data_IF_758278740894
#
_entry.id   IF_758278740894
#
_cell.length_a   1.000
_cell.length_b   1.000
_cell.length_c   1.000
_cell.angle_alpha   90.00
_cell.angle_beta   90.00
_cell.angle_gamma   90.00
#
_symmetry.space_group_name_H-M   'P 1'
#
loop_
_entity.id
_entity.type
_entity.pdbx_description
1 polymer ?
#
# COMPACT_ATOMS: atom_id res chain seq x y z
N UNK A 1 -6.39 30.75 50.99
CA UNK A 1 -4.95 31.08 49.70
C UNK A 1 -5.04 29.80 49.00
N UNK A 2 -6.07 28.92 48.69
CA UNK A 2 -5.90 27.80 48.11
C UNK A 2 -6.41 27.81 46.33
N UNK A 3 -6.94 28.86 45.85
CA UNK A 3 -7.34 28.80 44.40
C UNK A 3 -6.06 28.68 43.12
N UNK A 4 -5.04 29.74 43.57
CA UNK A 4 -4.51 29.50 42.47
C UNK A 4 -3.14 28.45 42.20
N UNK A 5 -3.25 28.28 43.10
CA UNK A 5 -2.10 26.65 42.31
C UNK A 5 -3.20 25.46 41.86
N UNK A 6 -4.13 25.63 41.70
CA UNK A 6 -5.07 24.76 41.22
C UNK A 6 -5.66 24.93 39.30
N UNK A 7 -5.75 26.20 39.43
CA UNK A 7 -5.87 26.61 37.91
C UNK A 7 -4.38 26.74 37.50
N UNK A 8 -3.60 26.69 37.67
CA UNK A 8 -2.57 25.95 36.77
C UNK A 8 -1.80 25.35 36.95
N UNK A 9 -2.37 24.24 37.74
CA UNK A 9 -1.45 22.73 37.07
C UNK A 9 -3.07 22.23 36.33
N UNK A 10 -4.16 22.64 36.57
CA UNK A 10 -5.02 22.11 35.48
C UNK A 10 -4.66 22.85 33.89
N UNK A 11 -4.07 24.17 33.90
CA UNK A 11 -3.96 24.78 32.88
C UNK A 11 -2.75 23.98 31.83
N UNK A 12 -1.71 23.70 33.06
CA UNK A 12 -0.24 22.52 32.79
C UNK A 12 -0.87 21.38 32.01
N UNK A 13 -1.89 20.95 32.69
CA UNK A 13 -2.57 19.46 32.17
C UNK A 13 -3.00 19.45 30.69
N UNK A 14 -3.57 20.46 30.75
CA UNK A 14 -4.76 20.86 29.50
C UNK A 14 -3.16 20.85 28.56
N UNK A 15 -2.02 21.72 28.77
CA UNK A 15 -1.72 22.32 27.88
C UNK A 15 -0.86 20.85 27.47
N UNK A 16 -0.39 20.38 27.82
CA UNK A 16 0.27 18.91 28.42
C UNK A 16 -0.40 18.20 27.37
N UNK A 17 -1.74 18.07 27.53
CA UNK A 17 -2.47 17.02 26.65
C UNK A 17 -2.67 17.90 25.39
N UNK A 18 -2.67 19.07 25.27
CA UNK A 18 -3.05 19.01 23.78
C UNK A 18 -1.57 19.16 22.99
N UNK A 19 -0.69 19.17 23.72
CA UNK A 19 0.98 19.28 22.93
C UNK A 19 0.84 17.51 22.76
N UNK A 20 0.68 16.61 23.65
CA UNK A 20 0.21 15.23 23.40
C UNK A 20 -0.37 14.39 22.37
N UNK A 21 -1.92 15.52 22.37
CA UNK A 21 -2.65 15.68 21.45
C UNK A 21 -2.25 16.10 19.62
N UNK A 22 -1.69 16.86 19.84
CA UNK A 22 -1.26 17.78 18.35
C UNK A 22 0.18 17.06 17.66
N UNK A 23 1.24 16.43 18.80
CA UNK A 23 1.65 15.38 18.17
C UNK A 23 1.69 14.04 17.61
N UNK A 24 0.10 14.14 17.79
CA UNK A 24 -0.41 12.63 17.01
C UNK A 24 -1.48 12.75 15.59
N UNK A 25 -1.64 14.23 15.28
CA UNK A 25 -2.31 14.98 14.42
C UNK A 25 -1.80 15.50 13.26
N UNK A 26 -0.29 15.55 13.08
CA UNK A 26 0.61 16.31 12.01
C UNK A 26 0.21 15.18 11.10
N UNK A 27 0.06 15.23 9.52
CA UNK A 27 -0.20 14.81 8.72
C UNK A 27 1.15 13.97 8.40
N UNK A 28 1.62 12.83 8.42
CA UNK A 28 2.95 12.53 8.18
C UNK A 28 2.83 12.62 6.63
N UNK A 29 3.98 13.77 6.77
CA UNK A 29 4.26 14.21 4.86
C UNK A 29 5.41 13.21 4.49
N UNK A 30 4.99 12.24 3.51
CA UNK A 30 6.25 11.00 2.69
C UNK A 30 6.86 11.97 1.81
N UNK A 31 7.51 12.13 2.01
CA UNK A 31 9.07 12.74 0.57
C UNK A 31 10.11 11.58 0.22
N UNK A 32 10.95 12.04 -0.56
CA UNK A 32 11.77 11.13 -0.96
C UNK A 32 12.85 12.19 -0.97
N UNK A 33 14.24 12.00 -0.93
CA UNK A 33 15.53 12.90 -1.24
C UNK A 33 16.26 12.37 -2.43
N UNK A 34 17.36 12.77 -2.71
CA UNK A 34 18.17 12.94 -4.10
C UNK A 34 19.07 12.33 -3.42
N UNK A 35 19.37 11.49 -2.38
CA UNK A 35 20.36 10.88 -1.72
C UNK A 35 19.63 8.83 -1.87
N UNK A 36 18.30 9.38 -2.23
CA UNK A 36 17.78 7.96 -2.13
C UNK A 36 16.64 7.74 -0.74
N UNK A 37 16.70 7.74 -0.37
CA UNK A 37 15.97 7.98 1.47
C UNK A 37 15.00 8.64 1.35
N UNK A 38 13.85 7.73 2.16
CA UNK A 38 12.23 7.84 2.17
C UNK A 38 12.37 8.77 3.52
N UNK A 39 12.31 10.08 3.79
CA UNK A 39 11.93 11.34 4.44
C UNK A 39 10.68 10.98 4.83
N UNK A 40 10.31 10.54 6.22
CA UNK A 40 8.73 10.41 7.14
C UNK A 40 9.20 11.36 8.23
N UNK A 41 8.32 12.20 8.30
CA UNK A 41 8.33 13.66 9.37
C UNK A 41 9.56 14.20 9.31
N UNK A 42 10.41 14.29 8.41
CA UNK A 42 11.39 14.81 7.80
C UNK A 42 13.02 13.91 8.33
N UNK A 43 12.22 13.03 8.74
CA UNK A 43 13.98 11.96 9.31
C UNK A 43 13.87 10.89 8.00
N UNK A 44 15.20 10.83 7.14
CA UNK A 44 15.67 10.03 6.42
C UNK A 44 15.36 8.65 7.13
N UNK A 45 14.56 7.49 6.42
CA UNK A 45 14.44 6.19 6.75
C UNK A 45 14.59 5.25 5.95
N UNK A 46 16.08 3.98 6.59
CA UNK A 46 15.53 2.62 5.78
C UNK A 46 14.27 2.05 6.20
N UNK A 47 13.85 1.48 5.61
CA UNK A 47 12.20 1.09 6.00
C UNK A 47 12.31 -0.50 5.56
N UNK A 48 12.35 -1.33 6.79
CA UNK A 48 12.33 -3.00 6.56
C UNK A 48 11.03 -3.02 6.42
N UNK A 49 10.77 -3.64 4.64
CA UNK A 49 9.26 -4.45 4.42
C UNK A 49 9.02 -5.70 4.50
N UNK A 50 7.71 -6.22 4.98
CA UNK A 50 7.58 -7.78 4.71
C UNK A 50 5.83 -7.33 4.21
N UNK A 51 5.75 -8.28 3.20
CA UNK A 51 4.32 -8.70 2.47
C UNK A 51 3.41 -9.38 3.20
N UNK A 52 2.48 -9.21 3.83
CA UNK A 52 1.32 -10.09 4.22
C UNK A 52 0.59 -9.60 3.56
N UNK A 53 -0.36 -10.85 2.94
CA UNK A 53 -1.66 -10.89 1.87
C UNK A 53 -2.85 -10.69 2.64
N UNK A 54 -3.55 -9.70 3.79
CA UNK A 54 -5.29 -10.46 3.95
C UNK A 54 -5.54 -11.17 3.98
N UNK A 55 -5.96 -11.62 2.12
CA UNK A 55 -7.02 -12.66 1.93
C UNK A 55 -6.40 -14.14 2.24
N UNK A 56 -5.37 -14.31 2.18
CA UNK A 56 -4.49 -15.56 2.36
C UNK A 56 -4.66 -16.10 3.85
N UNK A 57 -4.81 -15.21 5.04
CA UNK A 57 -5.08 -15.30 6.28
C UNK A 57 -6.88 -14.96 6.73
N UNK A 58 -6.98 -15.59 8.06
CA UNK A 58 -8.45 -14.98 8.51
C UNK A 58 -7.90 -13.98 9.62
N UNK A 59 -9.14 -13.10 9.38
CA UNK A 59 -9.32 -11.87 10.24
C UNK A 59 -8.61 -12.09 11.69
N UNK A 60 -8.72 -13.38 11.93
CA UNK A 60 -8.48 -13.52 13.50
C UNK A 60 -7.17 -14.06 14.34
N UNK A 61 -6.19 -14.07 12.84
CA UNK A 61 -4.52 -14.39 12.78
C UNK A 61 -3.77 -13.00 12.50
N UNK A 62 -4.64 -11.66 11.72
CA UNK A 62 -4.06 -11.05 11.82
C UNK A 62 -3.09 -10.38 12.74
N UNK A 63 -3.42 -9.88 13.61
CA UNK A 63 -3.07 -9.21 14.88
C UNK A 63 -1.64 -9.69 15.24
N UNK A 64 -2.28 -11.61 15.01
CA UNK A 64 -0.44 -12.56 15.87
C UNK A 64 0.69 -12.02 14.47
N UNK A 65 0.03 -12.31 13.23
CA UNK A 65 1.31 -12.18 12.23
C UNK A 65 1.81 -10.77 12.30
N UNK A 66 1.27 -9.42 12.70
CA UNK A 66 1.44 -7.82 12.75
C UNK A 66 2.69 -7.64 13.67
N UNK A 67 1.88 -8.65 14.45
CA UNK A 67 2.84 -8.67 16.25
C UNK A 67 4.15 -9.60 15.84
N UNK A 68 3.89 -10.37 14.86
CA UNK A 68 5.14 -10.97 14.57
C UNK A 68 6.09 -10.59 13.92
N UNK A 69 5.80 -9.88 13.14
CA UNK A 69 6.33 -9.15 12.04
C UNK A 69 7.21 -7.92 12.74
N UNK A 70 6.49 -6.61 13.66
CA UNK A 70 7.13 -6.10 14.68
C UNK A 70 8.05 -6.42 15.50
N UNK A 71 8.00 -7.74 15.78
CA UNK A 71 8.95 -8.27 16.90
C UNK A 71 9.80 -8.95 16.19
N UNK A 72 9.68 -8.81 14.71
CA UNK A 72 11.16 -9.24 13.67
C UNK A 72 11.75 -7.64 13.07
N UNK A 73 11.01 -6.95 13.47
CA UNK A 73 11.89 -5.34 12.84
C UNK A 73 11.47 -5.17 11.81
N UNK A 74 10.50 -5.36 11.53
CA UNK A 74 9.25 -4.90 10.24
C UNK A 74 8.86 -3.42 10.63
N UNK A 75 9.37 -2.07 10.01
CA UNK A 75 8.81 -0.99 10.03
C UNK A 75 7.24 -0.65 8.85
N UNK A 76 7.63 -1.74 7.87
CA UNK A 76 6.60 -1.64 7.10
C UNK A 76 5.61 -2.77 7.10
N UNK A 77 4.17 -3.12 6.61
CA UNK A 77 3.24 -4.15 5.83
C UNK A 77 3.37 -3.98 4.60
N UNK A 78 3.69 -4.98 3.60
CA UNK A 78 3.05 -4.84 2.25
C UNK A 78 2.17 -5.52 1.73
N UNK A 79 0.61 -5.14 1.53
CA UNK A 79 -0.11 -6.01 0.49
C UNK A 79 -0.47 -5.46 -0.58
N UNK A 80 -0.99 -6.80 -1.64
CA UNK A 80 -1.29 -6.43 -3.05
C UNK A 80 -3.11 -6.33 -2.68
N UNK A 81 -3.98 -5.51 -2.94
CA UNK A 81 -5.34 -5.47 -3.05
C UNK A 81 -5.86 -6.51 -4.37
N UNK A 82 -6.73 -7.22 -3.74
CA UNK A 82 -7.31 -8.88 -4.86
C UNK A 82 -8.70 -8.58 -5.38
N UNK A 83 -8.94 -7.09 -6.16
CA UNK A 83 -9.66 -7.07 -6.92
C UNK A 83 -10.82 -7.89 -7.50
N UNK A 84 -10.25 -8.79 -7.69
CA UNK A 84 -11.28 -9.90 -8.49
C UNK A 84 -12.59 -10.56 -7.33
N UNK A 85 -11.78 -10.48 -5.96
CA UNK A 85 -12.64 -10.88 -4.54
C UNK A 85 -13.32 -9.47 -4.26
N UNK A 86 -13.01 -8.23 -4.54
CA UNK A 86 -14.11 -7.15 -4.47
C UNK A 86 -14.55 -6.64 -5.17
N UNK A 87 -14.70 -7.28 -6.05
CA UNK A 87 -15.53 -6.98 -7.35
C UNK A 87 -15.89 -8.05 -7.83
N UNK A 88 -16.78 -9.30 -7.33
CA UNK A 88 -16.97 -10.56 -8.06
C UNK A 88 -18.32 -10.30 -9.86
N UNK A 89 -19.20 -9.38 -9.34
CA UNK A 89 -20.33 -8.58 -10.05
C UNK A 89 -19.81 -7.24 -10.22
N UNK A 90 -19.91 -7.25 -11.76
CA UNK A 90 -19.48 -5.28 -11.87
C UNK A 90 -20.44 -4.53 -11.25
N UNK A 91 -19.91 -3.48 -10.62
CA UNK A 91 -20.47 -2.83 -9.35
C UNK A 91 -20.81 -3.29 -8.37
N UNK A 92 -20.59 -4.47 -8.07
CA UNK A 92 -21.62 -5.05 -6.16
C UNK A 92 -19.91 -5.26 -5.83
N UNK A 93 -19.54 -4.92 -4.49
CA UNK A 93 -18.24 -4.16 -3.97
C UNK A 93 -18.46 -5.66 -2.56
N UNK A 94 -17.07 -6.38 -2.82
CA UNK A 94 -17.45 -7.02 -1.02
C UNK A 94 -15.64 -6.82 -0.38
N UNK A 95 -16.52 -6.30 1.04
CA UNK A 95 -15.32 -5.96 1.97
C UNK A 95 -15.16 -6.61 3.41
N UNK A 96 -15.60 -8.01 3.55
CA UNK A 96 -15.88 -8.17 4.51
C UNK A 96 -14.92 -9.39 5.09
N UNK A 97 -15.10 -10.04 5.93
CA UNK A 97 -14.45 -11.23 6.44
C UNK A 97 -13.15 -10.92 6.38
N UNK A 98 -12.47 -11.96 5.33
CA UNK A 98 -10.97 -12.23 4.98
C UNK A 98 -10.61 -10.97 4.01
N UNK A 99 -11.71 -10.14 3.33
CA UNK A 99 -11.26 -9.60 2.12
C UNK A 99 -11.46 -8.31 3.06
N UNK A 100 -11.80 -8.04 4.06
CA UNK A 100 -12.13 -6.61 4.93
C UNK A 100 -10.86 -6.19 5.07
N UNK A 101 -10.19 -5.19 3.93
CA UNK A 101 -8.91 -4.66 3.76
C UNK A 101 -9.18 -3.20 4.90
N UNK A 102 -9.76 -2.84 5.04
CA UNK A 102 -10.04 -1.61 5.62
C UNK A 102 -9.81 -2.39 7.49
N UNK A 103 -10.15 -2.97 7.56
CA UNK A 103 -9.69 -3.96 9.01
C UNK A 103 -8.41 -4.45 9.16
N UNK A 104 -7.71 -4.91 8.22
CA UNK A 104 -6.58 -5.24 8.12
C UNK A 104 -5.49 -4.36 8.24
N UNK A 105 -5.86 -2.90 7.80
CA UNK A 105 -4.71 -1.60 7.35
C UNK A 105 -5.10 -0.96 8.91
N UNK A 106 -6.40 -1.09 9.52
CA UNK A 106 -6.41 -0.54 10.93
C UNK A 106 -5.35 -1.26 11.96
N UNK A 107 -5.31 -2.83 11.55
CA UNK A 107 -4.74 -3.78 13.01
C UNK A 107 -2.96 -3.49 12.37
N UNK A 108 -2.70 -3.14 11.39
CA UNK A 108 -1.29 -2.68 11.03
C UNK A 108 -0.99 -1.29 11.60
N UNK A 109 -2.11 0.06 11.77
CA UNK A 109 -1.96 0.84 12.45
C UNK A 109 -2.43 0.61 13.88
N UNK A 110 -2.96 -0.16 14.39
CA UNK A 110 -2.67 -0.14 15.78
C UNK A 110 -1.39 -0.91 16.37
N UNK A 111 -0.77 -1.52 15.67
CA UNK A 111 0.83 -1.94 16.02
C UNK A 111 1.50 -0.69 15.84
N UNK A 112 1.76 0.48 14.86
CA UNK A 112 2.72 1.10 14.94
C UNK A 112 3.26 0.86 13.14
N UNK A 113 3.07 0.27 12.57
CA UNK A 113 3.61 0.34 11.35
C UNK A 113 3.26 1.24 10.13
N UNK A 114 3.76 0.96 9.34
CA UNK A 114 3.44 2.00 8.08
C UNK A 114 3.16 0.84 7.03
N UNK A 115 2.00 1.13 6.30
CA UNK A 115 1.57 -0.07 4.87
C UNK A 115 2.24 0.59 3.77
N UNK A 116 2.55 -0.47 3.06
CA UNK A 116 2.54 -0.17 1.40
C UNK A 116 1.81 -1.00 0.63
N UNK A 117 0.87 0.14 -0.17
CA UNK A 117 -0.67 -0.90 -0.69
C UNK A 117 -0.45 -0.69 -2.35
N UNK A 118 -0.41 -2.33 -2.41
CA UNK A 118 -0.51 -2.21 -4.01
C UNK A 118 -1.75 -2.68 -4.69
N UNK A 119 -1.90 -1.60 -4.91
CA UNK A 119 -3.38 -1.51 -5.29
C UNK A 119 -3.86 -2.58 -7.08
N UNK A 120 -2.50 -2.78 -7.32
CA UNK A 120 -2.72 -3.09 -9.21
C UNK A 120 -2.94 -2.22 -9.98
N UNK A 121 -3.68 -2.28 -10.93
CA UNK A 121 -4.78 -3.29 -10.65
C UNK A 121 -4.61 -4.93 -11.12
N UNK A 122 -3.50 -5.18 -12.13
CA UNK A 122 -2.83 -6.60 -11.90
C UNK A 122 -1.73 -7.09 -10.77
N UNK A 123 -2.15 -7.70 -10.10
CA UNK A 123 -1.35 -7.78 -9.04
C UNK A 123 -0.25 -9.09 -9.46
N UNK A 124 -0.45 -9.90 -10.21
CA UNK A 124 0.51 -11.19 -10.34
C UNK A 124 0.08 -12.28 -8.92
N UNK A 125 0.76 -12.17 -8.42
CA UNK A 125 0.72 -12.78 -6.98
C UNK A 125 0.57 -14.31 -6.68
N UNK A 126 0.87 -15.17 -8.11
CA UNK A 126 0.36 -16.44 -7.90
C UNK A 126 -1.35 -16.36 -7.71
N UNK A 127 -2.08 -15.60 -8.03
CA UNK A 127 -3.61 -15.79 -7.35
C UNK A 127 -4.28 -15.77 -9.00
N UNK A 128 -5.52 -16.61 -8.46
CA UNK A 128 -6.64 -16.69 -9.57
C UNK A 128 -6.95 -15.20 -10.44
N UNK A 129 -7.47 -15.43 -11.61
CA UNK A 129 -7.87 -14.07 -12.70
C UNK A 129 -7.41 -13.14 -12.35
N UNK A 130 -5.79 -12.92 -11.88
CA UNK A 130 -4.88 -11.72 -11.95
C UNK A 130 -4.86 -11.42 -13.25
N UNK A 131 -4.19 -12.28 -14.15
CA UNK A 131 -3.97 -12.25 -15.72
C UNK A 131 -5.14 -12.24 -16.50
N UNK A 132 -6.32 -12.50 -16.37
CA UNK A 132 -7.68 -12.86 -16.94
C UNK A 132 -8.15 -11.57 -17.62
N UNK A 133 -7.58 -10.93 -16.79
CA UNK A 133 -8.04 -8.89 -17.18
C UNK A 133 -7.16 -8.74 -17.75
N UNK A 134 -5.96 -8.78 -18.46
CA UNK A 134 -5.02 -8.67 -19.36
C UNK A 134 -5.48 -9.49 -20.40
N UNK A 135 -6.06 -10.35 -20.57
CA UNK A 135 -6.16 -11.48 -22.01
C UNK A 135 -7.95 -11.01 -22.80
N UNK A 136 -8.29 -9.81 -21.82
CA UNK A 136 -9.44 -9.60 -22.31
C UNK A 136 -9.13 -8.19 -23.24
N UNK A 137 -8.46 -8.16 -24.10
CA UNK A 137 -8.25 -7.14 -24.90
C UNK A 137 -9.16 -6.73 -25.51
N UNK A 138 -10.77 -6.77 -25.88
CA UNK A 138 -11.98 -5.95 -26.02
C UNK A 138 -12.40 -5.22 -25.23
N UNK A 139 -12.00 -4.82 -24.49
CA UNK A 139 -12.74 -3.97 -23.16
C UNK A 139 -12.04 -3.06 -22.86
N UNK A 140 -10.61 -2.78 -23.51
CA UNK A 140 -9.53 -1.71 -22.94
C UNK A 140 -10.36 -0.11 -22.19
N UNK A 141 -11.58 0.48 -23.23
CA UNK A 141 -12.13 1.52 -22.49
C UNK A 141 -12.98 1.52 -21.67
N UNK A 142 -13.52 0.07 -21.20
CA UNK A 142 -14.68 0.24 -20.05
C UNK A 142 -13.48 -0.49 -18.83
N UNK A 143 -12.18 -1.16 -18.88
CA UNK A 143 -11.60 -1.44 -18.09
C UNK A 143 -11.12 -0.93 -16.93
N UNK A 144 -10.19 0.08 -17.90
CA UNK A 144 -9.65 1.39 -17.15
C UNK A 144 -10.08 2.55 -16.16
N UNK A 145 -11.68 2.30 -16.88
CA UNK A 145 -12.46 3.29 -16.23
C UNK A 145 -12.80 2.54 -14.65
N UNK A 146 -13.12 1.26 -14.85
CA UNK A 146 -13.51 0.82 -13.62
C UNK A 146 -12.16 0.13 -12.62
N UNK A 147 -11.32 0.02 -13.04
CA UNK A 147 -9.82 -0.04 -12.27
C UNK A 147 -9.58 1.31 -11.83
N UNK A 148 -10.01 2.94 -12.32
CA UNK A 148 -10.37 3.70 -12.02
C UNK A 148 -10.64 4.64 -11.37
N UNK A 149 -12.51 4.02 -11.33
CA UNK A 149 -13.55 3.76 -10.11
C UNK A 149 -12.78 2.83 -8.95
N UNK A 150 -12.09 1.75 -9.05
CA UNK A 150 -12.27 0.95 -7.86
C UNK A 150 -11.01 1.55 -6.99
N UNK A 151 -10.08 2.24 -7.89
CA UNK A 151 -8.88 3.17 -7.12
C UNK A 151 -9.95 4.04 -6.29
N UNK A 152 -10.18 4.93 -7.47
CA UNK A 152 -11.07 5.92 -6.14
C UNK A 152 -11.94 5.53 -5.50
N UNK A 153 -12.46 4.13 -5.44
CA UNK A 153 -13.66 3.93 -4.44
C UNK A 153 -12.29 2.76 -3.37
N UNK A 154 -11.29 2.44 -3.28
CA UNK A 154 -10.37 1.49 -2.76
C UNK A 154 -9.90 2.90 -1.55
N UNK A 155 -9.43 4.32 -2.62
CA UNK A 155 -9.49 5.64 -1.77
C UNK A 155 -10.38 6.05 -0.62
N UNK A 156 -11.71 5.84 -1.35
CA UNK A 156 -12.93 6.50 -0.76
C UNK A 156 -13.57 5.70 0.16
N UNK A 157 -13.72 4.28 0.15
CA UNK A 157 -13.67 3.40 1.04
C UNK A 157 -12.72 2.88 2.01
N UNK A 158 -11.45 3.36 2.16
CA UNK A 158 -10.27 3.46 3.16
C UNK A 158 -10.74 4.64 3.81
N UNK A 159 -11.54 5.58 3.21
CA UNK A 159 -12.51 7.00 3.88
C UNK A 159 -13.89 6.54 4.43
N UNK A 160 -14.45 5.54 3.77
CA UNK A 160 -15.77 5.53 4.15
C UNK A 160 -16.39 5.17 5.26
N UNK A 161 -15.29 3.43 5.80
CA UNK A 161 -15.39 3.02 6.41
C UNK A 161 -15.53 3.35 7.87
N UNK A 162 -15.45 4.47 8.24
CA UNK A 162 -15.94 5.34 9.46
C UNK A 162 -16.84 5.98 10.41
N UNK A 163 -18.05 6.16 8.73
CA UNK A 163 -19.14 6.74 8.92
C UNK A 163 -20.63 6.33 8.85
N UNK A 164 -20.69 4.57 8.77
CA UNK A 164 -21.38 3.77 8.55
C UNK A 164 -21.24 2.96 9.85
N UNK A 165 -21.55 3.16 11.02
CA UNK A 165 -21.35 2.37 12.17
C UNK A 165 -22.76 2.22 12.14
N UNK A 166 -23.57 0.93 11.82
CA UNK A 166 -24.75 -0.02 12.35
C UNK A 166 -25.86 1.52 12.31
N UNK A 167 -26.89 1.52 11.54
CA UNK A 167 -28.52 1.90 11.61
C UNK A 167 -29.26 0.75 10.40
N UNK A 168 -29.66 0.00 11.62
CA UNK A 168 -30.63 -0.77 10.43
C UNK A 168 -31.22 -0.04 9.74
N UNK A 169 -31.65 -0.14 8.72
CA UNK A 169 -33.42 -0.20 8.15
C UNK A 169 -33.04 1.52 7.45
N UNK A 170 -32.78 1.79 6.20
CA UNK A 170 -33.73 2.78 5.44
C UNK A 170 -32.74 3.54 4.29
N UNK A 171 -33.52 3.41 3.14
CA UNK A 171 -32.97 3.65 1.94
C UNK A 171 -33.06 5.27 2.16
N UNK A 172 -31.78 5.92 1.42
CA UNK A 172 -31.64 7.61 1.12
C UNK A 172 -30.28 8.03 1.75
N UNK A 173 -29.99 9.36 1.42
CA UNK A 173 -28.58 9.44 0.62
C UNK A 173 -27.71 10.15 1.28
N UNK A 174 -26.42 9.28 1.37
CA UNK A 174 -25.11 9.70 2.49
C UNK A 174 -24.65 10.59 1.89
N UNK A 175 -25.22 12.35 2.57
CA UNK A 175 -24.68 13.53 2.77
C UNK A 175 -23.03 13.31 3.89
N UNK A 176 -22.38 13.33 2.86
CA UNK A 176 -21.17 13.79 3.45
C UNK A 176 -20.84 14.37 4.68
N UNK A 177 -20.38 13.60 5.64
CA UNK A 177 -19.92 14.83 6.71
C UNK A 177 -18.65 14.03 6.83
N UNK A 178 -17.56 15.29 7.06
CA UNK A 178 -16.18 15.61 7.05
C UNK A 178 -16.07 14.83 8.32
N UNK A 179 -15.80 13.98 8.31
CA UNK A 179 -14.72 13.13 9.42
C UNK A 179 -13.37 13.51 8.63
N UNK A 180 -12.67 14.12 9.73
CA UNK A 180 -11.38 14.72 9.83
C UNK A 180 -10.06 13.96 10.16
N UNK A 181 -10.43 12.47 9.41
CA UNK A 181 -9.42 11.28 9.85
C UNK A 181 -8.68 11.31 8.63
N UNK A 182 -7.67 11.92 8.19
CA UNK A 182 -6.44 11.50 6.90
C UNK A 182 -6.08 10.17 7.73
N UNK A 183 -6.02 9.30 6.56
CA UNK A 183 -5.84 8.18 6.30
C UNK A 183 -3.93 8.75 6.24
N UNK A 184 -3.45 8.71 6.69
CA UNK A 184 -1.92 9.41 6.97
C UNK A 184 -0.81 9.03 7.32
N UNK A 185 -1.54 7.35 7.10
CA UNK A 185 -0.16 6.55 7.69
C UNK A 185 0.16 5.81 6.73
N UNK A 186 -0.47 5.47 5.36
CA UNK A 186 0.37 4.82 4.25
C UNK A 186 1.67 5.29 3.83
N UNK A 187 2.44 4.44 3.43
CA UNK A 187 3.90 5.38 2.95
C UNK A 187 3.94 5.45 1.58
N UNK A 188 3.41 4.51 0.83
CA UNK A 188 3.57 4.32 -0.73
C UNK A 188 2.38 3.75 -1.15
N UNK A 189 2.14 4.01 -2.81
CA UNK A 189 1.10 3.01 -3.08
C UNK A 189 1.91 2.29 -4.55
N UNK A 190 1.67 1.07 -5.12
CA UNK A 190 1.83 0.37 -6.22
C UNK A 190 0.84 0.52 -7.33
N UNK A 191 1.16 1.14 -8.02
CA UNK A 191 0.28 1.35 -9.11
C UNK A 191 0.63 0.04 -10.21
N UNK A 192 -0.34 -0.38 -11.04
CA UNK A 192 0.73 -2.03 -11.91
C UNK A 192 0.76 -2.86 -11.22
N UNK A 193 1.78 -4.02 -12.17
CA UNK A 193 2.45 -5.13 -11.59
C UNK A 193 3.53 -5.41 -12.33
N UNK A 194 4.96 -5.56 -12.60
CA UNK A 194 5.68 -6.09 -13.36
C UNK A 194 5.42 -5.37 -14.50
N UNK A 195 5.01 -4.67 -15.14
CA UNK A 195 4.55 -4.67 -16.40
C UNK A 195 4.94 -4.20 -17.34
N UNK A 196 6.49 -3.45 -16.85
CA UNK A 196 7.89 -3.43 -17.87
C UNK A 196 8.60 -4.80 -18.36
N UNK A 197 7.86 -5.84 -17.78
CA UNK A 197 8.06 -7.34 -18.58
C UNK A 197 7.52 -8.23 -19.85
N UNK A 198 6.09 -7.22 -19.94
CA UNK A 198 5.39 -7.43 -20.98
C UNK A 198 5.25 -6.30 -21.84
N UNK A 199 5.60 -4.95 -21.35
CA UNK A 199 5.41 -4.28 -21.90
C UNK A 199 5.56 -3.88 -23.60
N UNK A 200 6.62 -4.35 -24.21
CA UNK A 200 7.49 -4.79 -25.21
C UNK A 200 6.59 -5.63 -26.12
N UNK A 201 5.99 -6.31 -25.60
CA UNK A 201 4.99 -7.41 -26.47
C UNK A 201 3.27 -6.52 -27.57
N UNK A 202 3.49 -5.50 -26.31
CA UNK A 202 2.37 -4.59 -27.02
C UNK A 202 2.86 -2.93 -27.93
N UNK A 203 4.23 -3.17 -27.77
CA UNK A 203 4.73 -2.14 -28.84
C UNK A 203 4.28 -0.37 -28.00
N UNK A 204 4.01 0.10 -28.98
CA UNK A 204 3.82 1.49 -28.88
C UNK A 204 2.54 1.35 -27.53
N UNK A 205 1.60 0.53 -28.08
CA UNK A 205 0.04 0.61 -26.84
C UNK A 205 0.55 0.39 -25.20
N UNK A 206 1.81 -0.21 -24.97
CA UNK A 206 2.26 -0.55 -23.95
C UNK A 206 2.60 0.59 -23.51
N UNK A 207 3.39 1.26 -23.85
CA UNK A 207 3.77 2.94 -23.52
C UNK A 207 3.00 3.59 -23.11
N UNK A 208 2.01 3.79 -24.09
CA UNK A 208 0.80 4.77 -24.06
C UNK A 208 -0.11 4.22 -22.89
N UNK A 209 0.08 2.57 -22.70
CA UNK A 209 -0.61 2.19 -21.27
C UNK A 209 0.06 2.84 -19.66
N UNK A 210 1.37 2.47 -19.82
CA UNK A 210 2.11 2.90 -18.71
C UNK A 210 1.74 4.26 -18.20
N UNK A 211 2.07 5.29 -19.69
CA UNK A 211 1.82 6.77 -19.09
C UNK A 211 0.66 6.89 -18.94
N UNK A 212 -0.56 6.55 -19.57
CA UNK A 212 -2.18 6.48 -18.79
C UNK A 212 -2.06 5.82 -17.24
N UNK A 213 -1.43 4.65 -16.70
CA UNK A 213 -1.74 4.12 -15.57
C UNK A 213 -1.03 5.33 -14.28
N UNK A 214 0.10 5.55 -14.71
CA UNK A 214 0.90 6.55 -14.03
C UNK A 214 0.35 8.07 -13.99
N UNK A 215 -0.45 8.42 -15.19
CA UNK A 215 -1.24 9.98 -14.89
C UNK A 215 -2.55 9.71 -14.14
N UNK A 216 -3.24 8.68 -14.46
CA UNK A 216 -4.25 7.95 -13.85
C UNK A 216 -3.84 8.13 -12.25
N UNK A 217 -3.08 7.28 -11.48
CA UNK A 217 -2.40 7.46 -10.10
C UNK A 217 -1.99 8.51 -9.76
N UNK A 218 -1.59 8.96 -10.63
CA UNK A 218 -0.88 10.57 -10.13
C UNK A 218 -1.97 11.79 -9.83
N UNK A 219 -3.53 11.50 -10.65
CA UNK A 219 -4.25 12.23 -10.83
C UNK A 219 -5.27 11.96 -9.65
N UNK A 220 -5.21 11.02 -8.60
CA UNK A 220 -6.15 10.68 -7.90
C UNK A 220 -5.29 11.34 -6.01
N UNK A 221 -4.33 12.14 -6.77
CA UNK A 221 -3.83 13.56 -5.84
C UNK A 221 -4.01 12.84 -4.06
N UNK A 222 -3.00 12.06 -4.19
CA UNK A 222 -2.85 11.25 -3.02
C UNK A 222 -1.45 11.83 -2.23
N UNK A 223 -1.47 12.06 -0.99
CA UNK A 223 -0.67 12.27 -0.04
C UNK A 223 0.48 11.94 -0.15
N UNK A 224 0.80 10.61 -0.70
CA UNK A 224 2.33 10.14 -0.53
C UNK A 224 2.49 9.39 -1.95
N UNK A 225 3.62 8.92 -2.05
CA UNK A 225 4.44 8.72 -3.13
C UNK A 225 4.03 7.62 -3.74
N UNK A 226 3.93 7.44 -5.47
CA UNK A 226 3.51 6.08 -6.44
C UNK A 226 4.75 5.52 -6.44
N UNK A 227 4.60 4.35 -6.86
CA UNK A 227 5.59 3.49 -7.07
C UNK A 227 5.14 2.68 -8.25
N UNK A 228 6.20 1.99 -8.94
CA UNK A 228 5.94 1.11 -10.29
C UNK A 228 7.10 -0.05 -10.17
N UNK A 229 6.53 -1.42 -9.85
CA UNK A 229 7.79 -2.11 -10.10
C UNK A 229 8.39 -2.90 -11.30
N UNK A 230 9.56 -3.29 -11.42
CA UNK A 230 10.31 -3.57 -12.50
C UNK A 230 9.53 -2.56 -14.03
N UNK A 231 9.75 -1.43 -14.15
CA UNK A 231 9.67 -0.73 -14.55
C UNK A 231 10.34 0.25 -15.13
N UNK A 232 10.88 0.09 -16.27
CA UNK A 232 12.22 1.48 -16.32
C UNK A 232 11.82 2.48 -16.95
N UNK A 233 10.93 2.99 -17.76
CA UNK A 233 10.39 4.14 -18.15
C UNK A 233 9.63 4.36 -17.30
N UNK A 234 9.01 4.56 -16.20
CA UNK A 234 8.14 4.85 -15.33
C UNK A 234 8.05 6.68 -15.21
N UNK A 235 6.74 6.86 -15.92
CA UNK A 235 7.32 8.35 -15.79
C UNK A 235 7.20 9.47 -14.69
N UNK A 236 7.50 10.58 -14.35
CA UNK A 236 7.98 11.31 -13.07
C UNK A 236 6.07 11.60 -12.80
N UNK A 237 5.97 11.90 -11.31
CA UNK A 237 6.79 11.71 -10.26
C UNK A 237 7.09 10.14 -9.55
N UNK A 238 6.71 9.24 -10.69
CA UNK A 238 6.09 7.39 -10.19
C UNK A 238 7.95 7.15 -9.95
N UNK A 239 8.18 6.42 -8.92
CA UNK A 239 9.49 5.58 -8.54
C UNK A 239 9.31 4.37 -9.09
N UNK A 240 10.55 4.10 -9.44
CA UNK A 240 10.65 3.11 -10.88
C UNK A 240 10.88 2.26 -9.02
N UNK A 241 11.03 0.73 -9.07
CA UNK A 241 11.64 -0.23 -8.08
C UNK A 241 11.64 -1.84 -9.02
N UNK A 242 12.73 -2.36 -8.06
CA UNK A 242 13.11 -4.02 -8.06
C UNK A 242 12.19 -4.97 -7.80
N UNK A 243 12.19 -5.96 -8.33
CA UNK A 243 11.65 -7.25 -7.72
C UNK A 243 12.93 -8.33 -8.20
N UNK A 244 13.45 -9.60 -7.14
CA UNK A 244 14.27 -10.50 -7.48
C UNK A 244 14.52 -11.19 -6.17
N UNK A 245 15.54 -12.17 -6.16
CA UNK A 245 16.66 -12.85 -4.99
C UNK A 245 17.29 -11.40 -4.78
N UNK A 246 18.16 -10.90 -5.94
CA UNK A 246 18.88 -9.81 -5.84
C UNK A 246 18.51 -8.92 -6.40
N UNK A 247 19.04 -7.58 -5.63
CA UNK A 247 18.73 -6.30 -6.46
C UNK A 247 19.67 -5.25 -6.34
N UNK A 248 20.73 -5.86 -6.01
CA UNK A 248 21.90 -4.63 -5.32
C UNK A 248 22.65 -3.74 -6.83
N UNK A 249 22.42 -4.31 -7.77
CA UNK A 249 22.83 -3.81 -9.33
C UNK A 249 21.67 -2.84 -9.31
N UNK A 250 20.81 -2.65 -8.83
CA UNK A 250 19.48 -2.02 -9.57
C UNK A 250 19.63 -0.26 -9.43
N UNK A 251 19.52 0.13 -10.25
CA UNK A 251 19.57 2.12 -10.00
C UNK A 251 17.89 2.29 -10.57
N UNK A 252 17.74 3.17 -9.61
CA UNK A 252 16.37 3.67 -10.15
C UNK A 252 16.78 5.09 -11.44
N UNK A 253 15.63 5.16 -12.20
CA UNK A 253 15.43 5.75 -13.39
C UNK A 253 16.03 7.21 -13.18
N UNK A 254 15.97 7.78 -12.47
CA UNK A 254 16.88 9.21 -11.65
C UNK A 254 17.46 9.45 -10.26
N UNK A 255 18.47 9.76 -10.04
CA UNK A 255 19.68 10.17 -9.33
C UNK A 255 18.77 10.42 -7.85
N UNK A 256 17.68 11.19 -8.29
CA UNK A 256 16.85 11.96 -7.49
C UNK A 256 15.48 11.08 -6.73
N UNK A 257 15.81 9.73 -7.37
CA UNK A 257 14.46 8.78 -7.20
C UNK A 257 15.34 7.73 -5.87
N UNK A 258 14.46 7.60 -4.87
CA UNK A 258 14.77 6.27 -3.65
C UNK A 258 15.31 4.83 -4.48
N UNK A 259 16.26 4.05 -3.91
CA UNK A 259 16.92 2.83 -4.62
C UNK A 259 15.73 1.90 -3.69
N UNK A 260 14.80 1.09 -4.40
CA UNK A 260 13.71 0.25 -3.47
C UNK A 260 14.07 -0.75 -3.93
N UNK A 261 14.02 -2.10 -3.43
CA UNK A 261 13.61 -3.33 -3.64
C UNK A 261 11.96 -3.66 -3.10
N UNK A 262 10.95 -3.94 -3.90
CA UNK A 262 9.78 -4.33 -3.41
C UNK A 262 9.40 -5.86 -2.91
N UNK A 263 10.25 -6.46 -4.05
CA UNK A 263 9.90 -7.86 -3.89
C UNK A 263 11.27 -8.87 -3.23
N UNK A 264 11.73 -8.72 -2.24
CA UNK A 264 12.70 -9.49 -1.73
C UNK A 264 12.35 -11.16 -2.04
N UNK A 265 12.66 -12.27 -2.82
CA UNK A 265 11.65 -13.40 -2.90
C UNK A 265 12.11 -14.50 -1.51
N UNK A 266 11.76 -14.41 -0.40
CA UNK A 266 12.36 -15.32 0.38
C UNK A 266 12.40 -16.62 0.47
N UNK A 267 11.61 -16.94 -1.27
CA UNK A 267 11.74 -18.97 -0.88
C UNK A 267 10.61 -18.62 -2.72
N UNK A 268 10.15 -19.65 -3.10
CA UNK A 268 9.28 -19.80 -4.20
C UNK A 268 7.99 -20.06 -3.68
N UNK A 269 7.16 -19.74 -4.64
CA UNK A 269 5.64 -20.64 -4.55
C UNK A 269 5.54 -21.93 -5.01
N UNK A 270 4.73 -22.94 -4.26
CA UNK A 270 4.88 -24.23 -4.40
C UNK A 270 3.72 -24.69 -5.58
N UNK A 271 4.02 -25.37 -6.33
CA UNK A 271 3.18 -25.78 -7.17
C UNK A 271 2.73 -27.53 -7.65
N UNK A 272 1.46 -27.38 -7.73
CA UNK A 272 1.17 -29.03 -7.66
C UNK A 272 1.53 -30.10 -8.07
N UNK A 273 2.65 -31.24 -7.64
CA UNK A 273 3.32 -32.08 -8.31
C UNK A 273 4.82 -31.72 -8.41
N UNK A 274 5.46 -30.67 -7.65
CA UNK A 274 6.59 -30.43 -7.33
C UNK A 274 7.49 -30.13 -6.01
N UNK A 275 8.24 -30.28 -5.95
CA UNK A 275 8.89 -30.21 -4.54
C UNK A 275 8.82 -28.67 -3.74
N UNK A 276 8.48 -28.65 -2.28
CA UNK A 276 8.80 -27.32 -1.47
C UNK A 276 10.46 -26.72 -2.32
N UNK A 277 9.96 -25.27 -2.73
CA UNK A 277 11.22 -24.92 -3.41
C UNK A 277 11.74 -24.15 -1.47
N UNK A 278 13.55 -23.90 -1.43
CA UNK A 278 13.62 -23.89 0.12
C UNK A 278 14.61 -22.33 -0.35
N UNK A 279 14.73 -20.99 -0.37
CA UNK A 279 16.11 -20.20 0.06
C UNK A 279 16.59 -20.31 0.95
N UNK A 280 17.84 -20.21 1.26
CA UNK A 280 18.61 -20.17 2.70
C UNK A 280 18.60 -19.38 3.22
N UNK A 281 18.26 -19.20 4.69
CA UNK A 281 18.17 -17.33 5.39
C UNK A 281 19.93 -17.05 5.25
N UNK A 282 20.43 -17.74 5.48
CA UNK A 282 22.13 -16.92 4.87
C UNK A 282 22.03 -16.30 3.76
N UNK A 283 21.50 -16.81 2.40
CA UNK A 283 21.23 -16.34 1.31
C UNK A 283 20.57 -14.70 1.19
N UNK A 284 19.63 -15.38 1.81
CA UNK A 284 18.59 -13.87 2.18
C UNK A 284 19.12 -12.66 2.68
N UNK A 285 19.82 -13.56 3.60
CA UNK A 285 20.70 -12.02 4.71
C UNK A 285 21.66 -11.02 3.86
N UNK A 286 22.57 -12.20 3.26
CA UNK A 286 23.30 -11.80 2.48
C UNK A 286 22.59 -10.69 1.35
N UNK A 287 21.64 -11.31 0.74
CA UNK A 287 21.53 -10.45 -0.35
C UNK A 287 20.73 -8.91 0.26
N UNK A 288 20.22 -9.11 1.05
CA UNK A 288 19.61 -7.83 1.92
C UNK A 288 20.98 -6.94 2.41
N UNK A 289 22.12 -7.37 3.08
CA UNK A 289 22.98 -6.89 3.41
C UNK A 289 23.63 -6.03 2.23
N UNK A 290 24.03 -6.34 0.96
CA UNK A 290 24.52 -6.43 -0.19
C UNK A 290 23.70 -5.24 -1.22
N UNK A 291 22.23 -5.04 -1.07
CA UNK A 291 21.51 -4.19 -1.79
C UNK A 291 21.48 -2.85 -0.77
#
# INVERSE_FOLDING_TARGET
MGGKSSLALSLLVTLAFWSYCVERVLPSTVTYDHNAVLVIDGKRRVLLSGSIHNPRSTPAVWPELIQKSTEGGLDVIETYVFWNYHEPVRRQYYFEGRFDLVKSVKTVQEAGLFVHLRIGPYASAEWNGTMGLLCSFQHFSSDIQIQLLFLKRARNEAFYCQNCGADEGRESPCIARRANYTCTDYFTYIVENEYGNVEWAYGIGGQLYVKLAAATAIGLNTTVPWVMCSQLDAPDPIINTCNGFYCDVFEPISPSKPKMWTESYTGWFLSFGYPIPHRPVEDLAFAVARF
#
